data_IF_043864497786
#
_entry.id   IF_043864497786
#
_cell.length_a   1.000
_cell.length_b   1.000
_cell.length_c   1.000
_cell.angle_alpha   90.00
_cell.angle_beta   90.00
_cell.angle_gamma   90.00
#
_symmetry.space_group_name_H-M   'P 1'
#
loop_
_entity.id
_entity.type
_entity.pdbx_description
1 polymer ?
#
# COMPACT_ATOMS: atom_id res chain seq x y z
N UNK A 1 -74.89 25.50 9.13
CA UNK A 1 -73.03 25.76 9.05
C UNK A 1 -72.58 25.45 10.36
N UNK A 2 -71.88 24.50 10.60
CA UNK A 2 -71.41 23.22 11.49
C UNK A 2 -69.68 22.90 10.88
N UNK A 3 -68.60 23.86 11.92
CA UNK A 3 -67.49 23.95 11.52
C UNK A 3 -66.96 22.30 11.69
N UNK A 4 -66.09 21.79 10.65
CA UNK A 4 -65.39 20.90 10.65
C UNK A 4 -63.94 20.80 11.05
N UNK A 5 -63.42 20.41 12.18
CA UNK A 5 -62.05 20.23 13.02
C UNK A 5 -61.19 19.09 11.49
N UNK A 6 -59.29 19.79 12.17
CA UNK A 6 -58.51 18.59 12.24
C UNK A 6 -57.69 19.37 10.96
N UNK A 7 -56.40 20.18 11.63
CA UNK A 7 -55.34 19.60 12.36
C UNK A 7 -53.87 19.46 11.22
N UNK A 8 -52.79 19.93 11.08
CA UNK A 8 -51.40 19.29 10.76
C UNK A 8 -51.07 18.76 9.87
N UNK A 9 -50.40 19.44 8.86
CA UNK A 9 -49.31 19.68 7.33
C UNK A 9 -47.71 19.04 8.37
N UNK A 10 -48.45 17.41 8.06
CA UNK A 10 -46.98 16.90 7.95
C UNK A 10 -45.82 17.31 7.96
N UNK A 11 -44.85 17.14 9.38
CA UNK A 11 -43.60 17.24 9.24
C UNK A 11 -42.67 16.50 8.37
N UNK A 12 -42.29 17.17 7.27
CA UNK A 12 -41.38 16.50 6.31
C UNK A 12 -40.19 15.81 7.04
N UNK A 13 -40.19 14.26 7.18
CA UNK A 13 -39.36 13.42 8.04
C UNK A 13 -37.84 13.51 6.74
N UNK A 14 -36.95 14.61 7.31
CA UNK A 14 -35.59 14.66 6.52
C UNK A 14 -35.34 13.08 7.30
N UNK A 15 -35.30 12.37 6.36
CA UNK A 15 -34.47 11.30 6.63
C UNK A 15 -33.02 11.45 6.37
N UNK A 16 -32.61 11.89 7.64
CA UNK A 16 -30.97 11.78 7.93
C UNK A 16 -30.49 10.71 7.97
N UNK A 17 -29.82 9.98 7.06
CA UNK A 17 -29.22 9.01 6.76
C UNK A 17 -28.08 8.41 7.96
N UNK A 18 -28.24 8.01 8.68
CA UNK A 18 -27.13 7.29 9.56
C UNK A 18 -26.22 7.58 9.36
N UNK A 19 -24.93 8.43 9.10
CA UNK A 19 -23.51 8.51 8.89
C UNK A 19 -23.06 7.30 9.74
N UNK A 20 -22.91 5.56 9.20
CA UNK A 20 -22.56 4.76 9.88
C UNK A 20 -21.11 5.14 10.47
N UNK A 21 -20.81 5.66 11.21
CA UNK A 21 -18.99 6.43 11.71
C UNK A 21 -18.08 5.45 11.32
N UNK A 22 -17.37 5.31 10.32
CA UNK A 22 -16.28 4.44 10.56
C UNK A 22 -15.62 4.59 11.20
N UNK A 23 -14.74 3.22 12.07
CA UNK A 23 -13.82 3.88 13.08
C UNK A 23 -12.57 4.43 12.80
N UNK A 24 -12.19 5.96 13.30
CA UNK A 24 -11.27 6.31 13.35
C UNK A 24 -10.32 5.52 12.92
N UNK A 25 -9.31 5.64 12.29
CA UNK A 25 -8.07 4.14 12.58
C UNK A 25 -6.90 4.72 13.29
N UNK A 26 -6.75 3.85 13.90
CA UNK A 26 -4.94 4.77 14.92
C UNK A 26 -3.97 4.03 13.83
N UNK A 27 -2.79 4.70 14.08
CA UNK A 27 -1.63 4.36 13.95
C UNK A 27 -1.18 2.67 13.36
N UNK A 28 -1.30 2.48 14.71
CA UNK A 28 -1.26 0.83 14.71
C UNK A 28 -2.20 0.04 13.54
N UNK A 29 -3.44 0.39 13.94
CA UNK A 29 -4.27 -0.49 12.89
C UNK A 29 -4.07 -0.04 11.26
N UNK A 30 -3.40 0.84 10.88
CA UNK A 30 -2.58 1.48 9.77
C UNK A 30 -1.69 0.75 9.42
N UNK A 31 -0.82 -0.02 9.78
CA UNK A 31 0.39 -0.87 10.02
C UNK A 31 0.29 -2.29 9.06
N UNK A 32 0.78 -2.70 8.20
CA UNK A 32 0.85 -3.89 7.98
C UNK A 32 1.27 -4.80 8.72
N UNK A 33 0.48 -5.96 9.18
CA UNK A 33 0.65 -6.73 10.05
C UNK A 33 2.03 -7.39 10.28
N UNK A 34 2.96 -7.90 8.89
CA UNK A 34 4.22 -8.21 9.04
C UNK A 34 5.42 -7.06 9.59
N UNK A 35 4.91 -6.05 9.03
CA UNK A 35 5.87 -4.47 9.01
C UNK A 35 5.55 -4.21 10.97
N UNK A 36 4.20 -4.57 11.11
CA UNK A 36 3.89 -3.89 12.45
C UNK A 36 4.32 -5.03 13.72
N UNK A 37 4.72 -6.30 13.32
CA UNK A 37 5.58 -6.87 14.16
C UNK A 37 6.89 -6.53 14.52
N UNK A 38 7.63 -6.27 13.33
CA UNK A 38 9.15 -6.07 13.37
C UNK A 38 10.14 -4.12 13.72
N UNK A 39 8.57 -3.36 13.28
CA UNK A 39 8.76 -2.54 13.46
C UNK A 39 8.35 -1.42 14.72
N UNK A 40 7.22 -2.02 15.07
CA UNK A 40 6.65 -0.70 16.27
C UNK A 40 7.53 -1.33 17.55
N UNK A 41 7.91 -1.93 17.81
CA UNK A 41 9.52 -2.28 19.02
C UNK A 41 10.29 -0.84 18.90
N UNK A 42 10.80 -1.24 17.89
CA UNK A 42 12.22 0.02 17.26
C UNK A 42 11.56 1.27 17.11
N UNK A 43 10.21 1.62 16.56
CA UNK A 43 9.62 2.61 16.81
C UNK A 43 8.97 3.49 18.27
N UNK A 44 8.33 2.31 18.85
CA UNK A 44 8.66 2.43 20.12
C UNK A 44 9.81 2.85 21.46
N UNK A 45 11.06 2.55 20.86
CA UNK A 45 11.91 2.41 21.33
C UNK A 45 12.78 3.84 21.10
N UNK A 46 12.47 4.77 20.32
CA UNK A 46 12.78 5.77 19.58
C UNK A 46 13.89 5.35 18.58
N UNK A 47 14.29 4.36 18.18
CA UNK A 47 15.26 3.75 17.36
C UNK A 47 14.23 4.01 15.05
N UNK A 48 13.38 5.15 15.33
CA UNK A 48 12.49 5.13 14.19
C UNK A 48 13.37 5.42 12.93
N UNK A 49 14.45 5.40 12.56
CA UNK A 49 15.57 5.57 11.45
C UNK A 49 15.62 4.16 10.96
N UNK A 50 15.76 3.08 11.78
CA UNK A 50 15.75 1.45 11.89
C UNK A 50 14.36 0.87 11.20
N UNK A 51 13.42 1.82 12.30
CA UNK A 51 11.79 0.95 11.95
C UNK A 51 11.89 1.53 9.96
N UNK A 52 12.35 2.58 10.00
CA UNK A 52 11.78 2.68 8.71
C UNK A 52 12.85 1.70 7.30
N UNK A 53 13.96 1.94 7.96
CA UNK A 53 14.25 1.10 6.88
C UNK A 53 14.48 -0.40 7.01
N UNK A 54 13.52 -0.87 8.17
CA UNK A 54 13.51 -2.73 7.85
C UNK A 54 11.55 -2.39 7.49
N UNK A 55 11.33 -1.43 7.58
CA UNK A 55 9.71 -1.82 6.60
C UNK A 55 9.81 -1.65 5.39
N UNK A 56 10.89 -0.92 4.60
CA UNK A 56 10.90 -0.94 3.04
C UNK A 56 11.50 -2.61 2.71
N UNK A 57 12.43 -2.80 3.60
CA UNK A 57 13.04 -4.13 3.49
C UNK A 57 12.17 -5.35 3.69
N UNK A 58 11.25 -4.92 4.17
CA UNK A 58 10.01 -6.24 4.51
C UNK A 58 9.34 -6.19 3.27
N UNK A 59 8.90 -5.18 2.83
CA UNK A 59 8.15 -5.44 1.40
C UNK A 59 9.13 -5.96 0.43
N UNK A 60 10.22 -5.37 0.21
CA UNK A 60 10.88 -6.26 -0.62
C UNK A 60 11.07 -7.96 -0.74
N UNK A 61 11.82 -8.20 0.76
CA UNK A 61 11.23 -9.73 0.77
C UNK A 61 10.26 -10.50 0.68
N UNK A 62 9.09 -9.61 0.85
CA UNK A 62 7.73 -10.43 0.86
C UNK A 62 7.54 -10.17 -1.42
N UNK A 63 8.20 -9.31 -1.75
CA UNK A 63 8.07 -9.61 -3.23
C UNK A 63 9.49 -10.84 -3.76
N UNK A 64 10.19 -10.69 -3.07
CA UNK A 64 11.18 -12.18 -3.41
C UNK A 64 10.24 -13.33 -2.57
N UNK A 65 9.96 -13.27 -1.04
CA UNK A 65 9.20 -14.57 -1.26
C UNK A 65 8.34 -15.22 -2.29
N UNK A 66 7.50 -14.38 -2.75
CA UNK A 66 6.62 -14.27 -3.90
C UNK A 66 7.16 -14.97 -5.16
N UNK A 67 7.79 -14.11 -5.30
CA UNK A 67 8.66 -14.14 -7.09
C UNK A 67 9.49 -15.26 -6.90
N UNK A 68 9.80 -15.69 -6.13
CA UNK A 68 11.61 -16.21 -5.92
C UNK A 68 12.32 -15.62 -6.59
N UNK A 69 12.57 -14.55 -6.60
CA UNK A 69 13.81 -13.73 -7.53
C UNK A 69 14.74 -13.52 -6.63
N UNK A 70 16.25 -13.57 -7.03
CA UNK A 70 16.96 -13.05 -6.08
C UNK A 70 17.55 -11.92 -6.67
N UNK A 71 16.91 -11.12 -6.39
CA UNK A 71 17.02 -9.59 -6.97
C UNK A 71 17.11 -8.66 -5.78
N UNK A 72 17.80 -7.17 -6.12
CA UNK A 72 17.13 -5.93 -5.20
C UNK A 72 17.24 -4.91 -6.04
N UNK A 73 16.47 -3.50 -5.27
CA UNK A 73 15.63 -2.77 -5.69
C UNK A 73 15.02 -2.56 -6.99
N UNK A 74 15.67 -1.94 -7.94
CA UNK A 74 15.13 -1.49 -9.48
C UNK A 74 14.82 -2.89 -10.53
N UNK A 75 15.86 -3.69 -10.15
CA UNK A 75 16.09 -4.94 -10.83
C UNK A 75 14.92 -5.75 -10.38
N UNK A 76 14.60 -6.07 -8.48
CA UNK A 76 13.48 -6.74 -8.38
C UNK A 76 12.08 -6.48 -9.04
N UNK A 77 12.16 -5.10 -9.20
CA UNK A 77 10.80 -4.69 -8.98
C UNK A 77 10.59 -4.68 -10.50
N UNK A 78 11.32 -4.63 -11.43
CA UNK A 78 11.54 -4.44 -13.13
C UNK A 78 10.87 -5.97 -13.27
N UNK A 79 11.71 -7.22 -12.89
CA UNK A 79 11.23 -7.94 -13.29
C UNK A 79 10.08 -9.05 -12.55
N UNK A 80 9.72 -8.41 -11.36
CA UNK A 80 8.54 -9.19 -10.67
C UNK A 80 7.23 -8.83 -10.93
N UNK A 81 7.15 -7.16 -11.62
CA UNK A 81 6.19 -6.43 -12.06
C UNK A 81 5.89 -6.20 -13.53
N UNK A 82 7.28 -6.74 -14.54
CA UNK A 82 7.11 -6.11 -15.98
C UNK A 82 5.75 -6.48 -16.52
N UNK A 83 5.78 -5.21 -17.36
CA UNK A 83 4.33 -4.93 -18.24
C UNK A 83 4.73 -6.55 -19.64
N UNK A 84 5.71 -7.16 -19.65
CA UNK A 84 5.73 -8.17 -20.67
C UNK A 84 5.73 -9.35 -20.09
N UNK A 85 6.34 -9.58 -19.27
CA UNK A 85 6.18 -10.97 -18.24
C UNK A 85 6.57 -10.82 -16.88
N UNK A 86 4.93 -10.20 -16.33
CA UNK A 86 4.68 -10.17 -14.62
C UNK A 86 4.68 -11.68 -13.98
N UNK A 87 5.77 -11.50 -12.67
CA UNK A 87 5.10 -12.59 -12.33
C UNK A 87 4.08 -12.19 -11.01
N UNK A 88 3.99 -10.59 -11.16
CA UNK A 88 2.91 -10.18 -9.89
C UNK A 88 2.53 -9.26 -10.32
N UNK A 89 1.14 -8.77 -10.71
CA UNK A 89 0.24 -8.36 -11.01
C UNK A 89 -0.39 -7.19 -10.21
N UNK A 90 -0.70 -5.92 -10.15
CA UNK A 90 -1.36 -5.07 -9.11
C UNK A 90 -2.90 -5.17 -9.79
N UNK A 91 -2.89 -5.10 -11.18
CA UNK A 91 -4.24 -4.83 -11.91
C UNK A 91 -3.89 -5.20 -12.72
N UNK A 92 -5.02 -5.04 -13.64
CA UNK A 92 -5.47 -6.00 -15.13
C UNK A 92 -4.60 -5.05 -15.93
N UNK A 93 -4.26 -6.27 -16.49
CA UNK A 93 -3.50 -6.00 -17.62
C UNK A 93 -3.64 -5.72 -19.47
N UNK A 94 -5.12 -5.68 -19.68
CA UNK A 94 -5.77 -5.50 -20.38
C UNK A 94 -6.49 -4.52 -20.79
N UNK A 95 -6.17 -3.48 -19.51
CA UNK A 95 -6.91 -2.20 -19.72
C UNK A 95 -5.73 -0.93 -19.67
N UNK A 96 -6.08 0.26 -20.72
CA UNK A 96 -4.80 1.42 -20.08
C UNK A 96 -4.90 1.71 -18.93
N UNK A 97 -6.02 1.75 -17.70
CA UNK A 97 -6.25 2.19 -16.82
C UNK A 97 -5.05 1.08 -15.77
N UNK A 98 -5.38 -0.20 -15.96
CA UNK A 98 -4.20 -1.16 -15.11
C UNK A 98 -3.20 -0.96 -15.62
N UNK A 99 -2.69 -0.59 -16.82
CA UNK A 99 -1.23 -0.76 -17.39
C UNK A 99 -0.53 0.65 -16.57
N UNK A 100 -1.66 1.45 -16.45
CA UNK A 100 -0.66 3.06 -15.89
C UNK A 100 -0.90 2.61 -14.27
N UNK A 101 -1.79 2.04 -13.85
CA UNK A 101 -1.82 1.19 -12.12
C UNK A 101 -0.76 0.29 -11.92
N UNK A 102 -0.02 -0.28 -12.83
CA UNK A 102 1.06 -1.07 -12.86
C UNK A 102 2.15 -0.45 -13.15
N UNK A 103 2.43 0.36 -13.88
CA UNK A 103 3.55 1.29 -14.26
C UNK A 103 3.88 2.22 -13.02
N UNK A 104 2.53 2.86 -12.36
CA UNK A 104 2.46 3.93 -11.70
C UNK A 104 3.27 3.44 -9.93
N UNK A 105 2.98 1.78 -9.45
CA UNK A 105 3.00 1.13 -8.67
C UNK A 105 5.09 0.90 -9.25
N UNK A 106 5.27 0.46 -10.19
CA UNK A 106 6.23 0.17 -10.18
C UNK A 106 7.35 1.53 -9.72
N UNK A 107 7.23 2.04 -10.08
CA UNK A 107 7.67 3.74 -10.22
C UNK A 107 7.69 4.16 -8.91
N UNK A 108 6.64 3.88 -8.12
CA UNK A 108 6.39 4.05 -6.84
C UNK A 108 7.52 3.11 -5.59
N UNK A 109 7.09 2.19 -5.92
CA UNK A 109 8.24 0.63 -5.13
C UNK A 109 9.79 1.26 -5.55
N UNK A 110 10.19 1.43 -6.71
CA UNK A 110 11.52 2.18 -7.10
C UNK A 110 12.05 3.35 -6.44
N UNK A 111 10.74 4.13 -6.06
CA UNK A 111 11.74 5.24 -5.85
C UNK A 111 11.46 5.48 -4.17
N UNK A 112 10.60 4.46 -3.54
CA UNK A 112 10.42 4.33 -2.31
C UNK A 112 11.57 3.54 -1.80
N UNK A 113 11.95 2.38 -2.50
CA UNK A 113 13.45 1.65 -2.23
C UNK A 113 14.61 2.58 -2.49
N UNK A 114 14.46 3.60 -3.67
CA UNK A 114 15.85 4.20 -3.49
C UNK A 114 15.85 5.63 -2.36
N UNK A 115 14.37 6.21 -2.46
CA UNK A 115 14.58 7.33 -1.47
C UNK A 115 14.46 7.11 0.04
N UNK A 116 14.13 5.85 0.48
CA UNK A 116 14.29 4.96 1.92
C UNK A 116 15.80 4.72 2.42
N UNK A 117 16.21 3.70 1.05
CA UNK A 117 17.09 3.14 1.33
C UNK A 117 18.47 3.95 0.79
N UNK A 118 18.54 5.02 0.46
CA UNK A 118 19.58 6.04 0.25
C UNK A 118 19.78 6.78 1.04
N UNK A 119 20.09 6.43 2.66
CA UNK A 119 20.58 7.68 3.58
C UNK A 119 21.94 8.14 3.20
N UNK A 120 22.06 9.07 1.48
CA UNK A 120 23.38 10.32 1.78
C UNK A 120 23.08 10.98 3.48
N UNK A 121 23.29 10.77 4.59
CA UNK A 121 24.56 10.43 5.14
C UNK A 121 25.52 11.59 5.21
N UNK A 122 24.77 12.69 5.22
CA UNK A 122 26.13 13.89 4.86
C UNK A 122 25.40 15.10 5.26
N UNK A 123 24.48 14.88 6.22
CA UNK A 123 23.89 15.91 7.54
C UNK A 123 23.92 15.12 8.56
N UNK A 124 24.76 15.41 9.55
CA UNK A 124 24.44 15.21 10.70
C UNK A 124 22.89 15.33 11.14
N UNK A 125 22.05 16.88 10.72
CA UNK A 125 20.80 17.02 10.79
C UNK A 125 19.93 16.17 9.86
N UNK A 126 19.36 14.75 11.02
CA UNK A 126 18.53 14.10 9.94
C UNK A 126 16.98 14.78 10.47
N UNK A 127 16.62 14.64 9.49
CA UNK A 127 14.52 15.59 10.02
C UNK A 127 13.77 14.65 10.20
N UNK A 128 14.37 13.35 10.26
CA UNK A 128 13.58 12.51 10.59
C UNK A 128 13.09 12.24 12.13
N UNK A 129 11.60 12.60 12.76
CA UNK A 129 11.06 12.65 13.91
C UNK A 129 10.02 11.97 14.07
N UNK A 130 9.53 11.28 15.09
CA UNK A 130 8.42 9.87 15.24
C UNK A 130 7.27 10.09 13.98
N UNK A 131 7.37 11.42 14.09
CA UNK A 131 5.55 11.82 13.22
C UNK A 131 5.81 11.57 11.36
N UNK A 132 7.29 11.69 11.14
CA UNK A 132 7.82 11.56 9.72
C UNK A 132 7.96 9.99 9.74
N UNK A 133 8.41 9.37 10.66
CA UNK A 133 8.43 7.62 10.52
C UNK A 133 7.21 7.52 10.67
N UNK A 134 5.97 7.60 11.27
CA UNK A 134 5.19 7.03 11.67
C UNK A 134 4.22 7.51 9.74
N UNK A 135 4.52 8.37 8.94
CA UNK A 135 3.84 8.88 7.72
C UNK A 135 4.50 7.96 6.83
N UNK A 136 6.14 7.72 7.39
CA UNK A 136 6.72 6.27 6.13
C UNK A 136 6.14 5.04 6.53
N UNK A 137 6.17 4.72 7.34
CA UNK A 137 5.36 3.30 7.77
C UNK A 137 4.05 3.37 7.53
N UNK A 138 3.23 3.92 7.71
CA UNK A 138 1.85 3.62 6.61
C UNK A 138 1.68 3.87 5.61
N UNK A 139 3.01 4.60 4.73
CA UNK A 139 3.11 4.75 3.45
C UNK A 139 3.34 3.18 2.82
N UNK A 140 4.92 2.85 3.41
CA UNK A 140 5.17 1.64 3.23
C UNK A 140 4.38 -0.24 3.59
N UNK A 141 3.35 0.56 4.56
CA UNK A 141 2.22 -0.69 4.87
C UNK A 141 1.26 -0.28 3.82
N UNK A 142 1.03 0.48 3.15
CA UNK A 142 0.02 0.52 2.08
C UNK A 142 0.96 -0.56 0.75
N UNK A 143 2.13 -0.25 0.53
CA UNK A 143 3.14 -1.23 -0.36
C UNK A 143 3.12 -2.35 0.15
N UNK A 144 2.86 -3.00 1.19
CA UNK A 144 3.20 -4.01 1.45
C UNK A 144 1.47 -5.15 1.11
N UNK A 145 0.65 -4.15 1.67
CA UNK A 145 -0.57 -4.42 1.03
C UNK A 145 -0.99 -4.65 -0.25
N UNK A 146 -0.52 -3.70 -1.21
CA UNK A 146 -0.30 -3.80 -2.99
C UNK A 146 0.35 -4.77 -3.34
N UNK A 147 1.21 -5.31 -2.60
CA UNK A 147 1.80 -6.68 -2.76
C UNK A 147 1.19 -7.62 -2.33
N UNK A 148 0.32 -7.68 -1.38
CA UNK A 148 -0.34 -9.06 -0.82
C UNK A 148 -1.48 -9.20 -1.76
N UNK A 149 -1.72 -8.13 -2.09
CA UNK A 149 -3.43 -7.84 -3.05
C UNK A 149 -2.77 -8.25 -4.43
N UNK A 150 -1.80 -8.63 -4.81
CA UNK A 150 -1.03 -8.81 -6.28
C UNK A 150 -1.49 -10.39 -6.95
N UNK A 151 -2.26 -10.43 -7.73
CA UNK A 151 -2.23 -11.73 -8.11
C UNK A 151 -0.83 -12.31 -8.99
N UNK A 152 -0.63 -13.66 -8.60
CA UNK A 152 0.23 -14.29 -9.36
C UNK A 152 -0.12 -14.24 -10.75
N UNK A 153 0.62 -13.65 -11.93
CA UNK A 153 0.67 -13.92 -13.54
C UNK A 153 0.40 -15.82 -13.34
N UNK A 154 -0.56 -15.82 -14.55
CA UNK A 154 -0.64 -16.94 -15.08
C UNK A 154 0.42 -17.82 -15.57
N UNK A 155 1.24 -18.61 -15.00
CA UNK A 155 2.30 -19.46 -15.66
C UNK A 155 1.87 -19.69 -17.19
N UNK A 156 3.21 -18.76 -17.41
CA UNK A 156 3.94 -18.91 -19.01
C UNK A 156 3.58 -20.14 -19.45
N UNK A 157 2.80 -20.52 -20.61
CA UNK A 157 1.89 -21.57 -21.08
C UNK A 157 3.49 -22.41 -21.85
N UNK A 158 3.80 -22.65 -21.30
CA UNK A 158 5.11 -23.61 -22.08
C UNK A 158 4.33 -24.16 -23.35
N UNK A 159 4.47 -23.63 -24.29
CA UNK A 159 3.84 -24.47 -25.66
C UNK A 159 3.08 -23.50 -26.76
N UNK A 160 3.04 -22.75 -27.16
CA UNK A 160 3.12 -22.10 -28.18
C UNK A 160 3.91 -21.57 -29.19
N UNK A 161 4.81 -22.64 -29.45
CA UNK A 161 5.59 -22.53 -30.52
C UNK A 161 6.42 -23.76 -31.03
N UNK A 162 5.69 -24.65 -31.69
CA UNK A 162 5.36 -25.39 -32.58
C UNK A 162 4.40 -25.92 -33.75
N UNK A 163 4.90 -25.92 -34.78
CA UNK A 163 3.88 -26.45 -35.99
C UNK A 163 2.75 -25.45 -36.19
#
# INVERSE_FOLDING_TARGET
MTSCSWTYLRSRNIFVASLSKEPILGFRELLHPRIAEKVLPLYTTGHVRDAVLNSITIVFDMIRERTKLDLDGHHLVGQAFSLQQPKLIFSTLDTESGLNDQKGFIKILEGAYQGIRNPKAHSLIHDLDERKAAEYLVFVSLLARRVDEAIDAPAAIDGAAGE
#
